data_IF_862345471676
#
_entry.id   IF_862345471676
#
_cell.length_a   1.000
_cell.length_b   1.000
_cell.length_c   1.000
_cell.angle_alpha   90.00
_cell.angle_beta   90.00
_cell.angle_gamma   90.00
#
_symmetry.space_group_name_H-M   'P 1'
#
loop_
_entity.id
_entity.type
_entity.pdbx_description
1 polymer ?
#
# COMPACT_ATOMS: atom_id res chain seq x y z
N UNK A 1 6.90 -18.29 -14.25
CA UNK A 1 5.69 -17.31 -15.03
C UNK A 1 5.64 -16.27 -13.74
N UNK A 2 5.95 -15.15 -13.67
CA UNK A 2 5.24 -14.14 -12.37
C UNK A 2 5.24 -13.15 -13.45
N UNK A 3 4.12 -12.14 -13.83
CA UNK A 3 4.56 -10.81 -14.18
C UNK A 3 5.45 -10.11 -13.67
N UNK A 4 6.00 -9.46 -14.46
CA UNK A 4 6.65 -7.36 -14.55
C UNK A 4 5.76 -6.86 -12.94
N UNK A 5 6.55 -6.02 -12.02
CA UNK A 5 5.83 -5.48 -11.11
C UNK A 5 5.33 -4.36 -11.97
N UNK A 6 6.04 -3.59 -12.94
CA UNK A 6 5.70 -2.65 -13.78
C UNK A 6 4.18 -3.17 -14.76
N UNK A 7 4.75 -4.35 -14.82
CA UNK A 7 3.17 -4.71 -15.87
C UNK A 7 1.63 -4.70 -15.16
N UNK A 8 1.80 -5.35 -14.00
CA UNK A 8 0.27 -5.26 -13.21
C UNK A 8 0.19 -3.91 -12.87
N UNK A 9 1.54 -3.05 -12.30
CA UNK A 9 0.74 -1.32 -12.04
C UNK A 9 0.33 -0.77 -12.99
N UNK A 10 0.52 -1.08 -14.63
CA UNK A 10 -0.35 -0.45 -15.39
C UNK A 10 -1.48 -0.98 -16.17
N UNK A 11 -1.86 -2.41 -15.23
CA UNK A 11 -2.96 -2.62 -15.00
C UNK A 11 -3.75 -2.43 -14.02
N UNK A 12 -3.46 -2.08 -13.32
CA UNK A 12 -4.64 -1.21 -11.69
C UNK A 12 -4.85 0.14 -12.77
N UNK A 13 -3.64 0.93 -13.20
CA UNK A 13 -4.20 2.35 -13.54
C UNK A 13 -5.28 1.83 -14.52
N UNK A 14 -5.40 1.26 -15.41
CA UNK A 14 -6.18 1.05 -16.69
C UNK A 14 -7.78 0.67 -15.73
N UNK A 15 -7.64 -0.49 -14.72
CA UNK A 15 -9.25 -0.52 -14.06
C UNK A 15 -9.26 0.56 -13.25
N UNK A 16 -8.92 1.55 -12.45
CA UNK A 16 -9.32 3.01 -11.85
C UNK A 16 -9.59 3.84 -12.68
N UNK A 17 -8.63 3.92 -14.30
CA UNK A 17 -8.84 4.89 -15.24
C UNK A 17 -10.64 4.77 -15.65
N UNK A 18 -10.70 3.46 -15.73
CA UNK A 18 -12.47 2.65 -16.30
C UNK A 18 -13.20 2.38 -14.75
N UNK A 19 -13.11 3.57 -14.13
CA UNK A 19 -14.14 4.03 -12.95
C UNK A 19 -14.32 2.92 -12.04
N UNK A 20 -13.89 1.60 -12.11
CA UNK A 20 -13.72 0.72 -11.26
C UNK A 20 -12.34 0.78 -9.49
N UNK A 21 -13.43 0.43 -8.37
CA UNK A 21 -12.59 0.84 -6.97
C UNK A 21 -11.53 -0.49 -7.22
N UNK A 22 -10.53 0.21 -6.77
CA UNK A 22 -9.17 -0.86 -6.37
C UNK A 22 -8.95 -1.03 -4.89
N UNK A 23 -9.10 -2.02 -4.27
CA UNK A 23 -8.74 -2.68 -3.33
C UNK A 23 -7.30 -3.31 -2.98
N UNK A 24 -6.58 -2.51 -2.04
CA UNK A 24 -5.58 -3.20 -1.99
C UNK A 24 -5.24 -4.28 -0.48
N UNK A 25 -4.52 -5.55 -0.66
CA UNK A 25 -4.92 -6.43 0.82
C UNK A 25 -3.09 -7.17 0.91
N UNK A 26 -2.84 -7.32 1.82
CA UNK A 26 -1.77 -8.07 1.57
C UNK A 26 -0.01 -7.28 1.82
N UNK A 27 -0.31 -6.29 2.06
CA UNK A 27 1.00 -4.94 1.52
C UNK A 27 1.87 -6.00 2.14
N UNK A 28 1.97 -5.97 3.50
CA UNK A 28 3.00 -6.08 4.73
C UNK A 28 3.60 -8.12 3.97
N UNK A 29 4.01 -8.50 2.86
CA UNK A 29 4.14 -9.75 2.67
C UNK A 29 3.17 -10.58 3.17
N UNK A 30 1.57 -10.23 3.76
CA UNK A 30 0.90 -11.36 4.31
C UNK A 30 1.29 -11.94 5.44
N UNK A 31 2.12 -10.80 6.35
CA UNK A 31 2.37 -10.87 7.39
C UNK A 31 4.10 -11.37 7.73
N UNK A 32 4.77 -11.96 6.69
CA UNK A 32 6.36 -11.80 6.14
C UNK A 32 7.24 -10.81 7.07
N UNK A 33 6.66 -9.32 6.67
CA UNK A 33 7.83 -8.33 7.21
C UNK A 33 7.22 -7.41 8.02
N UNK A 34 6.20 -8.40 9.25
CA UNK A 34 5.69 -7.27 10.70
C UNK A 34 6.89 -6.55 11.53
N UNK A 35 8.00 -7.38 11.38
CA UNK A 35 9.53 -6.75 12.47
C UNK A 35 10.29 -6.08 11.20
N UNK A 36 10.05 -6.00 9.80
CA UNK A 36 11.02 -5.28 9.04
C UNK A 36 10.02 -3.39 8.88
N UNK A 37 10.28 -2.73 9.29
CA UNK A 37 9.83 -1.02 9.73
C UNK A 37 10.17 -0.69 8.71
N UNK A 38 11.37 -1.11 7.54
CA UNK A 38 11.47 -0.22 6.32
C UNK A 38 10.73 -0.83 5.27
N UNK A 39 10.59 -1.81 5.35
CA UNK A 39 9.73 -2.92 3.99
C UNK A 39 8.40 -2.48 4.70
N UNK A 40 7.63 -2.77 5.50
CA UNK A 40 6.86 -1.08 5.53
C UNK A 40 5.85 -0.46 5.36
N UNK A 41 7.04 0.78 5.54
CA UNK A 41 7.23 1.71 4.70
C UNK A 41 7.29 1.99 3.34
N UNK A 42 8.27 1.18 2.95
CA UNK A 42 8.31 1.55 1.41
C UNK A 42 7.09 1.06 0.96
N UNK A 43 6.42 -0.25 1.24
CA UNK A 43 5.45 -0.97 0.99
C UNK A 43 3.66 -0.29 0.58
N UNK A 44 3.93 0.96 1.94
CA UNK A 44 2.74 1.82 2.26
C UNK A 44 3.03 2.77 1.25
N UNK A 45 4.29 3.05 1.39
CA UNK A 45 5.03 4.56 -0.12
C UNK A 45 4.42 3.99 -1.11
N UNK A 46 4.99 3.07 -1.43
CA UNK A 46 4.88 2.44 -2.63
C UNK A 46 2.99 2.54 -3.29
N UNK A 47 1.98 1.79 -2.75
CA UNK A 47 0.69 1.44 -2.64
C UNK A 47 0.14 2.91 -2.70
N UNK A 48 0.32 3.51 -1.64
CA UNK A 48 -0.26 4.86 -1.62
C UNK A 48 0.21 6.10 -2.64
N UNK A 49 1.35 5.93 -3.04
CA UNK A 49 2.02 6.61 -4.24
C UNK A 49 1.50 6.42 -5.90
N UNK A 50 1.17 5.24 -5.73
CA UNK A 50 0.36 4.60 -6.91
C UNK A 50 -0.66 5.37 -7.62
N UNK A 51 -1.60 5.92 -6.42
CA UNK A 51 -2.40 7.13 -6.74
C UNK A 51 -4.20 6.66 -7.61
N UNK A 52 -3.47 5.28 -7.78
CA UNK A 52 -5.09 4.28 -8.47
C UNK A 52 -5.21 3.38 -7.72
N UNK A 53 -5.18 3.32 -5.76
CA UNK A 53 -5.79 2.39 -4.92
C UNK A 53 -6.38 3.35 -4.19
N UNK A 54 -7.63 2.71 -3.92
CA UNK A 54 -8.93 3.38 -3.29
C UNK A 54 -9.09 3.22 -1.63
N UNK A 55 -8.47 1.87 -1.56
CA UNK A 55 -9.02 1.33 -0.50
C UNK A 55 -7.79 0.42 0.08
N UNK A 56 -7.31 0.47 1.48
CA UNK A 56 -6.14 -1.20 1.44
C UNK A 56 -7.07 -1.35 2.99
N UNK A 57 -7.04 -2.89 2.89
CA UNK A 57 -7.02 -3.76 4.33
C UNK A 57 -5.53 -4.19 4.22
N UNK A 58 -5.67 -3.88 5.73
CA UNK A 58 -4.33 -3.80 6.78
C UNK A 58 -5.41 -5.01 8.09
N UNK A 59 -4.88 -6.41 7.88
CA UNK A 59 -5.51 -7.03 9.19
C UNK A 59 -4.12 -7.07 10.41
N UNK A 60 -4.50 -6.39 12.00
CA UNK A 60 -3.88 -5.95 12.54
C UNK A 60 -4.30 -7.65 13.65
N UNK A 61 -3.18 -8.02 14.78
CA UNK A 61 -3.17 -8.71 15.93
C UNK A 61 -3.26 -8.03 17.11
N UNK A 62 -2.62 -6.78 17.26
CA UNK A 62 -3.12 -5.84 18.68
C UNK A 62 -3.79 -4.24 17.95
N UNK A 63 -4.32 -3.82 18.90
CA UNK A 63 -4.76 -2.83 18.81
C UNK A 63 -4.02 -1.49 18.54
N UNK A 64 -2.76 -1.65 19.30
CA UNK A 64 -1.76 -0.25 18.85
C UNK A 64 -0.93 -0.47 17.82
N UNK A 65 -1.28 -1.28 16.80
CA UNK A 65 -1.34 -1.52 15.39
C UNK A 65 -2.02 -0.96 14.43
N UNK A 66 -3.02 0.07 15.13
CA UNK A 66 -4.15 0.83 14.38
C UNK A 66 -3.44 2.21 14.64
N UNK A 67 -3.10 2.78 15.63
CA UNK A 67 -2.02 3.74 15.73
C UNK A 67 -0.96 3.95 14.72
N UNK A 68 -0.25 2.93 15.06
CA UNK A 68 0.95 2.77 14.04
C UNK A 68 0.92 3.22 12.84
N UNK A 69 0.56 1.61 11.71
CA UNK A 69 0.07 1.95 10.69
C UNK A 69 -0.67 3.03 10.23
N UNK A 70 -1.88 4.24 11.03
CA UNK A 70 -2.26 5.18 10.73
C UNK A 70 -1.48 6.33 10.84
N UNK A 71 -0.14 6.35 11.55
CA UNK A 71 0.88 7.72 12.10
C UNK A 71 1.85 7.01 10.43
N UNK A 72 2.48 5.54 9.99
CA UNK A 72 2.98 5.62 9.09
C UNK A 72 2.19 6.26 7.64
N UNK A 73 0.85 5.85 7.48
CA UNK A 73 0.74 6.30 6.80
C UNK A 73 -0.07 7.86 5.79
N UNK A 74 0.14 8.52 7.15
CA UNK A 74 -0.05 10.00 7.66
C UNK A 74 1.72 10.44 6.87
N UNK A 75 2.84 9.84 7.64
CA UNK A 75 3.82 10.30 7.29
C UNK A 75 3.85 9.77 5.82
N UNK A 76 3.76 8.73 5.24
CA UNK A 76 4.11 8.60 3.68
C UNK A 76 3.26 9.55 2.78
N UNK A 77 2.01 9.52 2.96
CA UNK A 77 1.01 10.85 2.30
C UNK A 77 1.67 12.40 2.60
N UNK A 78 2.21 12.48 3.42
CA UNK A 78 3.25 13.70 3.55
C UNK A 78 4.07 14.16 2.57
N UNK A 79 4.93 12.98 3.07
CA UNK A 79 5.97 13.06 1.36
C UNK A 79 5.86 13.11 0.40
N UNK A 80 4.35 12.10 0.66
CA UNK A 80 4.42 12.40 -1.25
C UNK A 80 3.41 13.64 -1.64
N UNK A 81 3.20 14.58 -0.63
CA UNK A 81 2.25 15.60 -1.17
C UNK A 81 3.17 16.63 -1.40
N UNK A 82 4.88 16.64 -0.79
CA UNK A 82 5.77 17.59 -0.55
C UNK A 82 6.68 17.56 -2.11
N UNK A 83 6.73 15.88 -2.31
CA UNK A 83 7.56 15.58 -3.85
C UNK A 83 6.95 16.25 -4.45
#
# INVERSE_FOLDING_TARGET
DKPEPEEVVSLIHKLHDSGKGVIGMKLIGGGDYVEESDKIDNALRFVLGLGSVDMIIIGFQEMAQIDNYTGRMKSALSEIKTA
#
